data_IF_923730496519
#
_entry.id   IF_923730496519
#
_cell.length_a   1.000
_cell.length_b   1.000
_cell.length_c   1.000
_cell.angle_alpha   90.00
_cell.angle_beta   90.00
_cell.angle_gamma   90.00
#
_symmetry.space_group_name_H-M   'P 1'
#
loop_
_entity.id
_entity.type
_entity.pdbx_description
1 polymer ?
#
# COMPACT_ATOMS: atom_id res chain seq x y z
N UNK A 1 14.05 5.14 28.69
CA UNK A 1 13.66 3.42 28.77
C UNK A 1 12.85 3.64 27.53
N UNK A 2 12.47 3.88 26.42
CA UNK A 2 12.67 2.85 25.14
C UNK A 2 10.99 1.50 25.32
N UNK A 3 10.21 2.11 24.86
CA UNK A 3 9.49 0.84 24.95
C UNK A 3 9.50 1.00 23.00
N UNK A 4 10.38 0.27 23.06
CA UNK A 4 11.14 -0.39 21.41
C UNK A 4 9.59 -1.53 21.69
N UNK A 5 8.51 -0.85 20.75
CA UNK A 5 7.21 -1.54 20.18
C UNK A 5 7.87 -2.91 19.43
N UNK A 6 8.14 -4.00 19.80
CA UNK A 6 8.31 -4.99 19.07
C UNK A 6 7.24 -5.48 18.17
N UNK A 7 7.77 -5.52 16.81
CA UNK A 7 6.64 -5.26 15.65
C UNK A 7 7.58 -7.26 15.22
N UNK A 8 6.32 -8.02 15.30
CA UNK A 8 7.38 -9.35 14.98
C UNK A 8 7.45 -9.23 13.69
N UNK A 9 8.73 -9.66 12.78
CA UNK A 9 9.21 -10.28 12.23
C UNK A 9 8.61 -9.92 10.83
N UNK A 10 8.28 -9.05 10.06
CA UNK A 10 7.66 -8.74 9.34
C UNK A 10 7.31 -7.44 8.49
N UNK A 11 7.98 -6.80 9.17
CA UNK A 11 8.42 -5.16 8.50
C UNK A 11 8.64 -5.33 6.72
N UNK A 12 8.23 -5.85 6.39
CA UNK A 12 8.97 -5.52 4.43
C UNK A 12 8.55 -4.08 4.28
N UNK A 13 9.97 -3.45 4.46
CA UNK A 13 9.78 -2.28 4.41
C UNK A 13 9.42 -2.25 2.67
N UNK A 14 8.33 -0.80 2.62
CA UNK A 14 8.11 -0.29 1.47
C UNK A 14 9.07 0.29 0.38
N UNK A 15 8.46 -0.15 -0.47
CA UNK A 15 9.60 0.48 -1.72
C UNK A 15 9.09 2.18 -2.00
N UNK A 16 10.26 2.55 -2.52
CA UNK A 16 10.41 4.66 -2.13
C UNK A 16 8.62 4.90 -3.00
N UNK A 17 8.55 4.27 -4.06
CA UNK A 17 7.63 4.96 -4.88
C UNK A 17 6.40 4.80 -3.90
N UNK A 18 6.16 3.31 -3.29
CA UNK A 18 4.93 3.17 -2.33
C UNK A 18 4.75 4.27 -0.86
N UNK A 19 5.95 4.39 -0.24
CA UNK A 19 6.13 5.47 0.31
C UNK A 19 5.73 7.00 -0.09
N UNK A 20 6.69 7.31 -1.33
CA UNK A 20 5.88 8.50 -1.82
C UNK A 20 4.14 9.04 -2.69
N UNK A 21 3.51 7.24 -2.65
CA UNK A 21 1.93 7.78 -3.08
C UNK A 21 0.94 7.40 -1.19
N UNK A 22 1.89 7.07 -0.21
CA UNK A 22 1.31 7.30 0.70
C UNK A 22 1.33 8.91 1.15
N UNK A 23 2.35 9.28 0.77
CA UNK A 23 2.74 10.22 1.32
C UNK A 23 1.68 11.77 1.00
N UNK A 24 1.11 12.40 1.68
CA UNK A 24 0.02 13.19 1.99
C UNK A 24 -1.44 12.44 1.74
N UNK A 25 -1.38 11.20 1.78
CA UNK A 25 -2.53 10.54 1.91
C UNK A 25 -3.65 10.87 3.34
N UNK A 26 -4.94 10.76 3.46
CA UNK A 26 -5.50 10.58 4.97
C UNK A 26 -4.88 9.15 5.32
N UNK A 27 -5.20 8.87 6.91
CA UNK A 27 -4.81 8.17 7.50
C UNK A 27 -5.98 6.89 7.35
N UNK A 28 -7.37 7.24 6.61
CA UNK A 28 -8.25 5.84 6.55
C UNK A 28 -7.50 5.63 5.39
N UNK A 29 -7.06 6.03 4.19
CA UNK A 29 -6.37 6.04 3.29
C UNK A 29 -5.62 4.93 3.00
N UNK A 30 -4.58 5.47 3.98
CA UNK A 30 -3.29 4.53 4.18
C UNK A 30 -3.69 3.29 5.21
N UNK A 31 -4.20 3.67 6.12
CA UNK A 31 -4.80 1.73 7.10
C UNK A 31 -5.64 1.14 5.61
N UNK A 32 -5.86 1.81 4.96
CA UNK A 32 -6.59 0.52 3.74
C UNK A 32 -5.72 0.35 2.54
N UNK A 33 -4.63 0.80 1.83
CA UNK A 33 -4.03 0.68 0.98
C UNK A 33 -2.74 -0.18 2.00
N UNK A 34 -2.40 0.25 2.68
CA UNK A 34 -0.77 0.23 2.74
C UNK A 34 -0.92 -1.56 3.23
N UNK A 35 -1.94 -1.95 3.79
CA UNK A 35 -1.79 -4.03 3.76
C UNK A 35 -1.85 -5.02 2.16
N UNK A 36 -2.32 -4.33 1.49
CA UNK A 36 -2.05 -4.39 0.14
C UNK A 36 -0.59 -3.91 -0.74
N UNK A 37 -0.22 -3.02 -0.33
CA UNK A 37 1.19 -2.63 -0.46
C UNK A 37 1.92 -3.46 0.16
N UNK A 38 2.09 -3.82 1.18
CA UNK A 38 2.79 -4.91 1.83
C UNK A 38 2.80 -6.16 1.39
N UNK A 39 1.69 -6.63 0.86
CA UNK A 39 1.28 -8.24 0.27
C UNK A 39 2.00 -7.80 -1.10
N UNK A 40 2.14 -6.69 -2.07
CA UNK A 40 2.64 -6.47 -3.25
C UNK A 40 4.01 -6.81 -3.29
N UNK A 41 4.28 -6.30 -1.98
CA UNK A 41 6.14 -6.12 -1.68
C UNK A 41 6.60 -7.37 -1.16
N UNK A 42 5.77 -8.09 -0.79
CA UNK A 42 6.41 -9.75 -0.57
C UNK A 42 6.39 -10.44 -1.36
N UNK A 43 5.36 -10.42 -2.29
CA UNK A 43 5.51 -11.07 -3.27
C UNK A 43 6.53 -10.62 -4.68
N UNK A 44 6.35 -9.62 -4.78
CA UNK A 44 7.25 -8.59 -5.66
C UNK A 44 7.05 -8.90 -7.22
N UNK A 45 5.45 -9.32 -7.24
CA UNK A 45 5.65 -9.85 -8.70
C UNK A 45 4.19 -8.48 -9.38
N UNK A 46 3.57 -8.01 -8.74
CA UNK A 46 2.50 -6.97 -8.81
C UNK A 46 2.34 -5.91 -8.36
N UNK A 47 2.13 -4.83 -8.73
CA UNK A 47 1.56 -3.44 -8.66
C UNK A 47 0.30 -3.39 -8.18
N UNK A 48 -0.13 -2.15 -7.16
CA UNK A 48 -1.11 -2.11 -6.35
C UNK A 48 -2.49 -1.15 -7.45
N UNK A 49 -3.26 -1.25 -8.12
CA UNK A 49 -4.59 -0.54 -8.34
C UNK A 49 -5.49 0.23 -6.62
N UNK A 50 -5.69 1.10 -6.62
CA UNK A 50 -6.48 1.97 -5.52
C UNK A 50 -8.00 2.65 -6.73
N UNK A 51 -8.77 1.68 -5.91
CA UNK A 51 -10.12 3.10 -6.67
C UNK A 51 -10.47 3.42 -5.85
N UNK A 52 -10.99 4.44 -6.22
CA UNK A 52 -11.47 5.96 -4.78
C UNK A 52 -13.26 5.61 -5.47
N UNK A 53 -13.95 5.50 -4.28
CA UNK A 53 -15.63 5.55 -4.67
C UNK A 53 -15.89 6.39 -3.78
N UNK A 54 -16.81 7.08 -4.51
CA UNK A 54 -18.17 8.10 -3.30
C UNK A 54 -17.89 7.76 -2.01
N UNK A 55 -18.46 6.47 -1.72
CA UNK A 55 -18.37 6.12 0.08
C UNK A 55 -16.91 5.43 0.70
N UNK A 56 -16.36 4.85 0.09
CA UNK A 56 -15.16 3.30 0.82
C UNK A 56 -14.49 3.67 -0.73
N UNK A 57 -12.73 3.37 -0.36
CA UNK A 57 -11.74 2.99 -1.22
C UNK A 57 -11.13 1.85 -1.16
N UNK A 58 -11.32 1.29 -2.55
CA UNK A 58 -10.57 -0.10 -2.75
C UNK A 58 -9.01 -0.20 -3.10
N UNK A 59 -8.68 -0.94 -2.76
CA UNK A 59 -7.23 -1.29 -2.91
C UNK A 59 -6.87 -2.90 -2.99
N UNK A 60 -6.09 -3.12 -4.48
CA UNK A 60 -5.94 -4.90 -4.92
C UNK A 60 -5.13 -4.74 -5.34
N UNK A 61 -4.07 -6.00 -5.62
CA UNK A 61 -3.08 -6.50 -6.18
C UNK A 61 -3.75 -6.32 -7.72
N UNK A 62 -3.00 -6.25 -8.94
CA UNK A 62 -3.39 -5.83 -10.14
C UNK A 62 -2.05 -6.30 -11.11
N UNK A 63 -1.99 -7.63 -11.47
CA UNK A 63 -1.08 -8.37 -12.51
C UNK A 63 -0.98 -7.57 -13.85
N UNK A 64 -1.36 -6.88 -13.86
CA UNK A 64 -1.20 -5.33 -15.26
C UNK A 64 -0.61 -4.63 -14.89
N UNK A 65 -0.56 -4.22 -13.68
CA UNK A 65 0.20 -3.44 -12.77
C UNK A 65 2.29 -3.68 -12.51
N UNK A 66 2.72 -3.52 -12.77
CA UNK A 66 3.96 -3.98 -12.32
C UNK A 66 4.43 -3.54 -10.93
N UNK A 67 5.29 -4.58 -10.57
CA UNK A 67 5.85 -4.53 -9.14
C UNK A 67 5.96 -3.26 -8.67
N UNK A 68 5.97 -2.33 -7.81
CA UNK A 68 6.56 -0.89 -7.57
C UNK A 68 5.62 -0.08 -7.90
N UNK A 69 4.58 -0.58 -8.74
CA UNK A 69 3.78 0.97 -9.44
C UNK A 69 2.20 0.80 -8.93
N UNK A 70 1.79 2.20 -8.31
CA UNK A 70 0.63 2.41 -7.96
C UNK A 70 -0.76 3.17 -8.82
N UNK A 71 -1.78 2.49 -9.37
CA UNK A 71 -2.51 3.11 -10.07
C UNK A 71 -3.88 4.04 -9.29
N UNK A 72 -4.05 4.93 -9.32
CA UNK A 72 -5.26 5.32 -8.67
C UNK A 72 -6.19 5.84 -10.36
N UNK A 73 -7.27 4.74 -9.41
CA UNK A 73 -8.36 5.04 -10.41
C UNK A 73 -9.48 5.91 -9.82
N UNK A 74 -10.73 6.36 -10.67
CA UNK A 74 -11.93 6.60 -10.06
C UNK A 74 -13.04 6.71 -11.00
N UNK A 75 -14.18 5.84 -10.03
CA UNK A 75 -15.31 5.25 -10.65
C UNK A 75 -16.45 6.12 -10.14
#
# INVERSE_FOLDING_TARGET
MSAAQVYPEGMIQLPASYQEYLAGKSESVINTVRPILMQSAADKLHGVRVVVHPHDHQAHLDDTIPFGTVIEDID
#
